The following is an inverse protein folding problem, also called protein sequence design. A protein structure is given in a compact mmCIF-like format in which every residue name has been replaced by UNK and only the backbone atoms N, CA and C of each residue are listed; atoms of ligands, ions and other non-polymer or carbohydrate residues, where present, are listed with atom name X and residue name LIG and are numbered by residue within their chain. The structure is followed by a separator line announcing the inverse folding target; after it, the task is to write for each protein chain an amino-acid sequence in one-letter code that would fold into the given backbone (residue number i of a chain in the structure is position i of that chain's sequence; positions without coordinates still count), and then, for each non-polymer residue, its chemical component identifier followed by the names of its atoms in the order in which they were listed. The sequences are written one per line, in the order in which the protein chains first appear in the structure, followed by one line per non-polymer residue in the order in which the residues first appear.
data_IF_973953267639
#
_entry.id   IF_973953267639
#
_cell.length_a   1.000
_cell.length_b   1.000
_cell.length_c   1.000
_cell.angle_alpha   90.00
_cell.angle_beta   90.00
_cell.angle_gamma   90.00
#
_symmetry.space_group_name_H-M   'P 1'
#
loop_
_entity.id
_entity.type
_entity.pdbx_description
1 polymer ?
#
# COMPACT_ATOMS: atom_id res chain seq x y z
N UNK A 1 -0.16 -1.37 74.96
CA UNK A 1 0.67 -0.80 74.34
C UNK A 1 1.06 -1.66 73.06
N UNK A 2 -0.22 -2.09 71.89
CA UNK A 2 -0.33 -2.93 70.40
C UNK A 2 -0.95 -2.24 69.56
N UNK A 3 0.24 -0.85 68.94
CA UNK A 3 -0.28 -0.13 68.31
C UNK A 3 1.07 0.02 67.03
N UNK A 4 1.13 -0.98 65.62
CA UNK A 4 2.16 -0.94 64.67
C UNK A 4 2.06 -1.70 63.50
N UNK A 5 0.70 -2.58 63.30
CA UNK A 5 1.30 -3.48 62.14
C UNK A 5 -0.03 -3.71 61.44
N UNK A 6 -0.80 -2.40 61.09
CA UNK A 6 -1.49 -2.88 60.05
C UNK A 6 -1.35 -1.33 59.13
N UNK A 7 -0.32 -0.82 58.32
CA UNK A 7 -0.35 -0.10 57.09
C UNK A 7 0.82 -0.34 56.56
N UNK A 8 0.75 -1.84 56.08
CA UNK A 8 2.07 -1.96 54.76
C UNK A 8 1.11 -3.11 53.99
N UNK A 9 -0.48 -3.74 54.04
CA UNK A 9 -0.65 -4.60 52.91
C UNK A 9 -1.90 -3.64 52.13
N UNK A 10 -1.98 -2.27 52.19
CA UNK A 10 -2.62 -1.83 50.76
C UNK A 10 -1.94 -1.09 49.56
N UNK A 11 -0.97 -0.69 49.50
CA UNK A 11 -0.21 -0.50 48.33
C UNK A 11 0.24 -1.42 47.27
N UNK A 12 -0.04 -2.65 47.51
CA UNK A 12 0.18 -3.35 46.33
C UNK A 12 -0.69 -3.95 45.32
N UNK A 13 -2.04 -3.22 44.85
CA UNK A 13 -2.74 -3.59 43.85
C UNK A 13 -3.45 -2.62 43.18
N UNK A 14 -2.42 -2.05 42.74
CA UNK A 14 -2.81 -1.06 41.50
C UNK A 14 -2.20 -0.66 40.38
N UNK A 15 -1.72 -1.90 39.92
CA UNK A 15 -0.48 -2.27 38.55
C UNK A 15 -0.85 -3.37 37.85
N UNK A 16 -1.79 -3.68 37.71
CA UNK A 16 -2.62 -4.72 36.85
C UNK A 16 -3.71 -3.46 35.56
N UNK A 17 -3.29 -2.99 35.01
CA UNK A 17 -4.14 -2.82 33.91
C UNK A 17 -3.44 -1.56 32.88
N UNK A 18 -2.71 -2.33 32.61
CA UNK A 18 -2.40 -1.06 31.39
C UNK A 18 -2.05 -2.38 30.16
N UNK A 19 -2.81 -3.41 30.03
CA UNK A 19 -3.10 -3.90 28.51
C UNK A 19 -3.78 -3.02 27.74
N UNK A 20 -3.55 -2.00 27.12
CA UNK A 20 -3.76 -1.07 26.20
C UNK A 20 -4.33 -2.57 25.00
N UNK A 21 -5.29 -2.42 24.56
CA UNK A 21 -5.61 -3.84 23.47
C UNK A 21 -5.21 -2.70 22.27
N UNK A 22 -4.01 -2.87 22.22
CA UNK A 22 -3.35 -2.32 20.43
C UNK A 22 -3.79 -3.29 20.17
N UNK A 23 -5.56 -3.12 19.24
CA UNK A 23 -5.95 -3.16 17.81
C UNK A 23 -4.78 -3.33 17.32
N UNK A 24 -3.88 -4.33 16.81
CA UNK A 24 -3.58 -4.81 15.11
C UNK A 24 -3.80 -4.08 14.38
N UNK A 25 -3.46 -3.15 14.03
CA UNK A 25 -3.96 -2.59 12.92
C UNK A 25 -3.89 -3.68 11.67
N UNK A 26 -4.71 -3.96 10.82
CA UNK A 26 -4.31 -4.42 9.38
C UNK A 26 -3.53 -3.58 8.31
N UNK A 27 -2.71 -4.51 7.90
CA UNK A 27 -1.38 -4.25 7.26
C UNK A 27 -2.28 -3.86 5.63
N UNK A 28 -3.39 -4.47 5.52
CA UNK A 28 -4.39 -4.19 3.99
C UNK A 28 -5.54 -3.43 4.97
N UNK A 29 -5.75 -2.29 3.83
CA UNK A 29 -7.22 -1.69 3.62
C UNK A 29 -8.18 -1.69 4.22
N UNK A 30 -9.30 -1.50 4.05
CA UNK A 30 -10.66 -2.16 3.90
C UNK A 30 -11.64 -1.95 2.55
N UNK A 31 -10.63 -0.49 1.86
CA UNK A 31 -11.21 -0.29 0.39
C UNK A 31 -11.36 -1.70 -0.30
N UNK A 32 -12.47 -1.40 -0.95
CA UNK A 32 -12.56 -2.42 -2.24
C UNK A 32 -11.18 -2.20 -3.40
N UNK A 33 -10.73 -3.62 -3.51
CA UNK A 33 -10.05 -3.51 -4.77
C UNK A 33 -10.14 -4.61 -5.58
N UNK A 34 -10.15 -4.41 -6.53
CA UNK A 34 -10.15 -5.52 -8.03
C UNK A 34 -9.47 -5.38 -8.91
N UNK A 35 -8.24 -6.44 -9.38
CA UNK A 35 -7.92 -5.99 -10.59
C UNK A 35 -7.01 -7.47 -11.48
N UNK A 36 -7.19 -7.66 -12.10
CA UNK A 36 -6.28 -8.94 -12.76
C UNK A 36 -5.85 -8.86 -14.26
N UNK A 37 -4.35 -8.70 -14.63
CA UNK A 37 -3.63 -8.68 -15.78
C UNK A 37 -2.71 -9.88 -16.28
N UNK A 38 -3.18 -10.03 -17.29
CA UNK A 38 -2.33 -11.26 -18.03
C UNK A 38 -2.20 -11.25 -18.98
N UNK A 39 -0.89 -11.54 -20.48
CA UNK A 39 0.70 -11.68 -19.38
C UNK A 39 1.06 -11.20 -18.94
N UNK A 40 1.87 -10.76 -17.97
CA UNK A 40 2.89 -9.44 -17.34
C UNK A 40 3.65 -8.94 -18.11
N UNK A 41 3.99 -10.26 -19.34
CA UNK A 41 5.30 -10.09 -19.79
C UNK A 41 4.77 -9.34 -20.77
N UNK A 42 3.58 -9.46 -21.48
CA UNK A 42 3.16 -7.76 -22.51
C UNK A 42 3.65 -6.70 -22.09
N UNK A 43 3.67 -6.03 -21.33
CA UNK A 43 3.51 -4.68 -20.49
C UNK A 43 5.43 -4.79 -20.21
N UNK A 44 6.22 -4.12 -20.46
CA UNK A 44 7.59 -3.98 -20.49
C UNK A 44 7.59 -2.85 -18.42
N UNK A 45 6.94 -2.02 -18.82
CA UNK A 45 6.71 -1.58 -16.86
C UNK A 45 6.76 -1.86 -16.02
N UNK A 46 5.35 -3.17 -16.43
CA UNK A 46 4.74 -3.82 -15.09
C UNK A 46 5.74 -5.13 -14.58
N UNK A 47 6.34 -5.61 -16.26
CA UNK A 47 7.32 -6.31 -15.31
C UNK A 47 8.54 -6.10 -15.13
N UNK A 48 9.01 -5.40 -15.31
CA UNK A 48 10.19 -4.74 -14.25
C UNK A 48 10.33 -4.33 -13.13
N UNK A 49 8.96 -3.91 -12.88
CA UNK A 49 8.01 -3.39 -11.56
C UNK A 49 8.18 -4.59 -10.69
N UNK A 50 7.50 -5.86 -11.22
CA UNK A 50 7.07 -7.13 -10.58
C UNK A 50 8.91 -8.26 -10.65
N UNK A 51 9.82 -7.87 -11.39
CA UNK A 51 10.70 -8.76 -11.04
C UNK A 51 12.21 -7.90 -10.62
N UNK A 52 12.09 -6.70 -11.07
CA UNK A 52 12.98 -5.83 -10.18
C UNK A 52 12.78 -5.76 -8.52
N UNK A 53 13.83 -5.04 -7.88
CA UNK A 53 13.65 -4.60 -6.46
C UNK A 53 13.64 -3.41 -6.21
N UNK A 54 12.36 -2.72 -5.96
CA UNK A 54 12.16 -1.28 -5.45
C UNK A 54 12.03 -0.36 -6.93
N UNK A 55 11.82 -1.41 -7.88
CA UNK A 55 11.15 -0.75 -8.72
C UNK A 55 9.65 -0.62 -8.64
N UNK A 56 8.66 0.50 -9.34
CA UNK A 56 7.21 0.14 -9.06
C UNK A 56 6.39 0.83 -10.36
N UNK A 57 5.32 0.32 -10.90
CA UNK A 57 4.73 0.50 -12.07
C UNK A 57 3.22 1.05 -11.35
N UNK A 58 2.92 2.16 -11.69
CA UNK A 58 1.36 2.67 -11.64
C UNK A 58 0.81 2.28 -12.64
N UNK A 59 -0.32 2.30 -12.36
CA UNK A 59 -2.18 1.26 -13.65
C UNK A 59 -2.97 1.96 -12.99
N UNK A 60 -3.67 2.23 -13.86
CA UNK A 60 -4.84 3.14 -14.16
C UNK A 60 -5.62 2.70 -15.30
N UNK A 61 -6.81 3.21 -15.52
CA UNK A 61 -7.53 3.02 -16.70
C UNK A 61 -8.49 3.90 -17.06
N UNK A 62 -8.78 4.51 -18.20
CA UNK A 62 -10.02 4.88 -18.91
C UNK A 62 -10.38 4.08 -19.92
N UNK A 63 -11.70 4.93 -20.23
CA UNK A 63 -12.24 4.13 -21.23
C UNK A 63 -12.16 2.88 -22.10
N UNK A 64 -11.01 3.56 -22.75
CA UNK A 64 -10.48 2.94 -23.96
C UNK A 64 -8.79 1.96 -23.32
N UNK A 65 -8.34 1.81 -22.56
CA UNK A 65 -6.76 1.63 -22.56
C UNK A 65 -6.84 1.41 -20.99
N UNK A 66 -5.59 0.19 -20.09
CA UNK A 66 -5.65 0.21 -19.32
C UNK A 66 -4.04 0.88 -19.32
N UNK A 67 -3.44 1.95 -18.80
CA UNK A 67 -1.85 2.83 -18.63
C UNK A 67 -1.14 2.31 -17.69
N UNK A 68 0.03 1.72 -17.97
CA UNK A 68 1.01 1.17 -17.34
C UNK A 68 2.50 2.62 -17.14
N UNK A 69 2.79 2.61 -16.44
CA UNK A 69 3.78 4.17 -16.04
C UNK A 69 5.31 3.67 -14.63
N UNK A 70 6.26 3.56 -14.84
CA UNK A 70 6.97 3.28 -14.20
C UNK A 70 8.46 4.50 -14.50
N UNK A 71 8.99 4.41 -13.69
CA UNK A 71 10.51 5.70 -13.63
C UNK A 71 10.66 5.66 -14.77
N UNK A 72 10.98 4.68 -15.70
CA UNK A 72 11.69 4.63 -17.03
C UNK A 72 10.93 4.09 -18.16
N UNK A 73 9.82 3.66 -17.64
CA UNK A 73 8.93 3.52 -19.44
C UNK A 73 7.34 3.28 -19.19
N UNK A 74 6.55 3.38 -20.27
CA UNK A 74 5.23 3.89 -20.49
C UNK A 74 4.36 2.69 -21.23
N UNK A 75 3.68 2.40 -21.30
CA UNK A 75 2.84 1.46 -22.41
C UNK A 75 1.22 1.46 -21.55
N UNK A 76 0.48 1.01 -22.84
CA UNK A 76 -0.58 1.07 -23.00
C UNK A 76 -1.65 -0.23 -22.99
N UNK A 77 -2.17 -0.80 -23.05
CA UNK A 77 -3.54 -1.91 -23.42
C UNK A 77 -4.60 -1.67 -23.79
N UNK A 78 -5.10 -1.99 -24.79
CA UNK A 78 -6.66 -1.79 -25.41
C UNK A 78 -7.45 -2.65 -24.51
N UNK A 79 -8.70 -1.78 -23.70
CA UNK A 79 -9.28 -2.98 -23.27
C UNK A 79 -10.43 -3.25 -24.22
N UNK A 80 -10.50 -4.66 -23.97
CA UNK A 80 -11.22 -5.36 -24.86
C UNK A 80 -12.77 -5.78 -24.55
N UNK A 81 -13.41 -6.16 -25.29
CA UNK A 81 -15.23 -6.33 -24.76
C UNK A 81 -14.84 -7.70 -23.81
N UNK A 82 -14.06 -8.09 -23.39
CA UNK A 82 -13.81 -9.21 -22.70
C UNK A 82 -12.79 -8.86 -21.39
N UNK A 83 -12.65 -7.54 -21.59
CA UNK A 83 -12.03 -6.94 -20.18
C UNK A 83 -12.66 -5.75 -19.39
N UNK A 84 -13.97 -5.67 -20.44
CA UNK A 84 -14.82 -4.31 -19.68
C UNK A 84 -15.59 -5.61 -18.68
N UNK A 85 -16.03 -7.13 -18.88
CA UNK A 85 -16.37 -7.40 -17.95
C UNK A 85 -15.29 -8.23 -16.41
N UNK A 86 -13.88 -7.73 -16.84
CA UNK A 86 -12.91 -8.10 -15.84
C UNK A 86 -13.07 -6.65 -14.71
N UNK A 87 -13.10 -6.86 -13.29
CA UNK A 87 -13.75 -5.84 -12.32
C UNK A 87 -12.54 -5.35 -12.62
N UNK A 88 -12.42 -3.80 -12.26
CA UNK A 88 -11.70 -2.86 -11.93
C UNK A 88 -12.04 -2.04 -11.00
N UNK A 89 -11.55 -2.30 -9.89
CA UNK A 89 -12.23 -0.97 -9.19
C UNK A 89 -10.61 -0.44 -7.99
N UNK A 90 -11.06 0.21 -7.25
CA UNK A 90 -10.14 1.15 -6.74
C UNK A 90 -10.48 2.29 -6.54
N UNK A 91 -9.38 3.30 -5.85
CA UNK A 91 -9.69 4.86 -5.52
C UNK A 91 -9.29 5.57 -6.68
N UNK A 92 -8.23 5.55 -6.81
CA UNK A 92 -7.52 6.48 -7.76
C UNK A 92 -6.39 5.55 -9.00
N UNK A 93 -6.57 4.06 -9.13
CA UNK A 93 -5.66 3.34 -9.81
C UNK A 93 -4.97 2.21 -8.93
N UNK A 94 -3.59 1.73 -9.20
CA UNK A 94 -2.54 1.15 -8.47
C UNK A 94 -1.32 1.52 -8.95
N UNK A 95 -0.18 1.01 -7.63
CA UNK A 95 1.11 0.84 -7.85
C UNK A 95 1.39 -0.15 -7.18
N UNK A 96 2.13 -0.75 -8.42
CA UNK A 96 2.74 -2.08 -7.93
C UNK A 96 3.87 -2.28 -8.25
N UNK A 97 4.75 -3.31 -7.22
CA UNK A 97 5.84 -3.45 -7.70
C UNK A 97 6.91 -4.53 -6.54
N UNK A 98 8.06 -4.96 -6.67
CA UNK A 98 8.61 -5.74 -5.10
C UNK A 98 9.51 -4.85 -4.86
N UNK A 99 9.31 -5.01 -3.69
CA UNK A 99 9.85 -4.30 -2.44
C UNK A 99 11.25 -4.31 -2.48
N UNK A 100 12.44 -3.45 -2.12
CA UNK A 100 13.75 -3.79 -1.96
C UNK A 100 13.67 -4.28 -0.62
N UNK A 101 12.64 -4.27 0.61
CA UNK A 101 12.77 -4.37 1.72
C UNK A 101 12.16 -5.69 2.02
N UNK A 102 12.78 -6.60 2.71
CA UNK A 102 11.94 -7.94 3.68
C UNK A 102 10.68 -7.21 4.18
N UNK A 103 9.47 -8.11 4.13
CA UNK A 103 9.02 -8.16 5.42
C UNK A 103 9.49 -8.80 6.88
N UNK A 104 9.31 -8.41 7.89
CA UNK A 104 9.98 -9.03 9.24
C UNK A 104 9.67 -10.57 9.43
N UNK A 105 10.70 -11.36 9.03
CA UNK A 105 10.69 -12.93 9.65
C UNK A 105 10.26 -13.36 8.18
N UNK A 106 10.42 -12.59 6.80
CA UNK A 106 10.36 -12.93 5.49
C UNK A 106 11.95 -12.90 4.93
N UNK A 107 12.61 -14.08 4.63
CA UNK A 107 13.78 -14.34 3.34
C UNK A 107 13.42 -13.74 1.70
N UNK A 108 12.25 -13.48 2.07
CA UNK A 108 11.46 -13.43 0.34
C UNK A 108 11.31 -11.61 0.18
N UNK A 109 11.30 -10.65 -0.49
CA UNK A 109 11.30 -9.67 -1.35
C UNK A 109 9.35 -9.39 -1.30
N UNK A 110 8.89 -9.02 -0.83
CA UNK A 110 6.93 -9.22 -1.19
C UNK A 110 7.09 -8.31 -2.48
N UNK A 111 5.78 -8.70 -3.52
CA UNK A 111 5.41 -7.83 -3.96
C UNK A 111 4.11 -7.30 -3.21
N UNK A 112 4.11 -5.95 -3.47
CA UNK A 112 3.22 -5.13 -2.87
C UNK A 112 2.19 -4.46 -3.72
N UNK A 113 1.31 -3.73 -2.82
CA UNK A 113 0.72 -3.50 -4.23
C UNK A 113 -0.41 -2.16 -3.40
N UNK A 114 -0.17 -0.71 -3.57
CA UNK A 114 -0.72 0.18 -2.87
C UNK A 114 -2.03 1.40 -4.07
N UNK A 115 -2.88 2.14 -3.49
CA UNK A 115 -3.78 2.52 -4.47
C UNK A 115 -2.89 4.09 -4.69
N UNK A 116 -3.22 4.27 -6.32
CA UNK A 116 -2.42 5.37 -6.64
C UNK A 116 -2.73 6.89 -5.95
N UNK A 117 -3.98 7.07 -5.14
CA UNK A 117 -4.70 7.98 -4.94
C UNK A 117 -3.89 8.17 -3.82
N UNK A 118 -3.43 9.30 -3.13
CA UNK A 118 -3.28 10.08 -1.95
C UNK A 118 -4.19 9.66 -0.75
N UNK A 119 -3.58 9.06 0.03
CA UNK A 119 -4.76 8.43 1.11
C UNK A 119 -4.75 10.00 2.32
N UNK A 120 -4.21 10.47 2.56
CA UNK A 120 -4.56 12.01 3.14
C UNK A 120 -5.63 12.95 2.01
N UNK A 121 -5.31 13.02 1.38
CA UNK A 121 -6.21 13.93 0.20
C UNK A 121 -7.45 13.49 0.16
N UNK A 122 -7.46 12.13 -0.17
CA UNK A 122 -8.76 11.24 0.13
C UNK A 122 -9.46 10.88 1.23
N UNK A 123 -9.02 11.15 2.55
CA UNK A 123 -9.60 11.15 4.01
C UNK A 123 -9.91 12.40 4.74
N UNK A 124 -9.22 13.55 3.54
CA UNK A 124 -9.67 14.95 4.03
C UNK A 124 -10.55 15.48 3.51
N UNK A 125 -10.21 15.56 1.86
CA UNK A 125 -11.35 16.27 0.81
C UNK A 125 -12.46 15.11 -0.10
N UNK A 126 -12.34 14.16 -0.12
CA UNK A 126 -12.79 12.68 -0.57
C UNK A 126 -12.05 12.94 -2.31
N UNK A 127 -10.75 13.91 -2.55
CA UNK A 127 -10.17 13.58 -3.69
C UNK A 127 -9.02 12.49 -4.24
N UNK A 128 -9.31 11.94 -4.99
CA UNK A 128 -8.87 10.43 -4.92
C UNK A 128 -7.09 11.38 -6.36
N UNK A 129 -6.76 12.23 -5.70
CA UNK A 129 -5.14 12.81 -6.13
C UNK A 129 -4.15 11.36 -6.38
N UNK A 130 -3.96 11.33 -7.89
CA UNK A 130 -2.95 10.61 -8.01
C UNK A 130 -1.79 10.67 -7.89
N UNK A 131 -0.69 9.85 -6.96
CA UNK A 131 0.88 10.52 -7.11
C UNK A 131 1.33 9.79 -7.63
N UNK A 132 2.35 10.32 -7.72
CA UNK A 132 3.95 10.33 -8.75
C UNK A 132 4.83 9.66 -8.27
N UNK A 133 5.05 8.23 -8.95
CA UNK A 133 6.65 7.46 -8.70
C UNK A 133 7.55 8.30 -9.03
N UNK A 134 8.60 8.41 -7.77
CA UNK A 134 10.44 8.93 -7.60
C UNK A 134 11.29 7.69 -7.48
N UNK A 135 12.39 8.08 -7.67
CA UNK A 135 13.92 7.42 -7.49
C UNK A 135 13.57 6.98 -5.95
N UNK A 136 14.08 5.40 -5.21
CA UNK A 136 14.12 5.10 -4.46
C UNK A 136 12.95 4.24 -3.79
N UNK A 137 11.66 4.14 -4.39
CA UNK A 137 10.84 3.65 -4.39
C UNK A 137 10.05 4.61 -3.38
N UNK A 138 9.87 5.84 -4.11
CA UNK A 138 8.82 6.65 -3.20
C UNK A 138 7.91 6.98 -4.16
N UNK A 139 6.71 7.56 -3.66
CA UNK A 139 5.22 7.72 -4.03
C UNK A 139 5.11 9.50 -3.77
N UNK A 140 4.88 10.45 -4.55
CA UNK A 140 4.78 11.94 -3.93
C UNK A 140 3.34 12.69 -4.55
N UNK A 141 2.89 13.08 -3.24
CA UNK A 141 1.58 13.91 -3.53
C UNK A 141 2.15 15.17 -4.21
N UNK A 142 1.64 15.53 -5.38
CA UNK A 142 1.54 17.42 -5.37
C UNK A 142 0.90 18.06 -5.11
N UNK A 143 -0.20 17.41 -4.16
CA UNK A 143 -1.02 18.30 -3.52
C UNK A 143 -0.87 18.47 -2.21
N UNK A 144 -0.43 17.79 -1.53
CA UNK A 144 0.01 17.99 -0.12
C UNK A 144 0.97 17.83 -0.09
N UNK A 145 1.96 17.49 -0.42
CA UNK A 145 3.64 17.40 -0.42
C UNK A 145 4.15 16.80 0.53
N UNK A 146 3.54 15.43 0.68
CA UNK A 146 3.70 14.27 1.34
C UNK A 146 4.48 13.29 0.39
N UNK A 147 5.35 12.96 0.94
CA UNK A 147 6.50 11.52 0.54
C UNK A 147 6.39 10.37 1.03
N UNK A 148 6.34 9.13 0.13
CA UNK A 148 5.62 7.97 1.04
C UNK A 148 7.05 6.76 0.33
N UNK A 149 7.18 6.10 1.56
CA UNK A 149 8.09 4.98 0.77
C UNK A 149 7.74 3.76 1.02
N UNK A 150 7.46 3.62 -0.28
CA UNK A 150 6.65 1.88 -0.85
C UNK A 150 7.38 0.91 -0.33
N UNK A 151 8.76 1.08 -0.21
CA UNK A 151 9.46 -0.40 0.41
C UNK A 151 9.14 -0.24 1.78
N UNK A 152 9.05 0.80 2.67
CA UNK A 152 8.81 0.51 4.02
C UNK A 152 6.93 0.99 4.49
N UNK A 153 6.77 -0.26 3.59
CA UNK A 153 4.58 0.11 4.14
C UNK A 153 3.97 1.19 3.98
N UNK A 154 4.68 1.70 3.06
CA UNK A 154 3.81 3.20 2.58
C UNK A 154 3.65 4.42 3.61
N UNK A 155 5.05 4.57 4.62
CA UNK A 155 4.87 5.24 5.50
C UNK A 155 5.35 6.73 5.03
N UNK A 156 5.05 7.63 5.64
CA UNK A 156 5.25 8.93 5.14
C UNK A 156 6.44 9.49 6.01
N UNK A 157 7.76 9.71 4.70
CA UNK A 157 8.97 9.66 5.20
C UNK A 157 9.55 11.12 4.75
N UNK A 158 8.82 11.90 4.15
CA UNK A 158 8.45 13.62 4.16
C UNK A 158 7.00 13.98 4.45
N UNK A 159 6.97 15.77 4.35
CA UNK A 159 5.50 16.61 4.98
C UNK A 159 4.92 16.17 6.00
N UNK A 160 3.72 16.45 6.38
CA UNK A 160 3.36 16.59 7.81
C UNK A 160 2.48 15.01 7.95
N UNK A 161 2.49 14.86 9.30
CA UNK A 161 1.91 13.34 9.83
C UNK A 161 0.67 13.23 9.00
N UNK A 162 0.22 12.02 8.96
CA UNK A 162 -1.25 11.35 8.65
C UNK A 162 -0.93 10.22 8.31
N UNK A 163 -1.73 9.29 7.22
CA UNK A 163 -2.31 8.22 7.07
C UNK A 163 -1.02 7.69 6.54
N UNK A 164 -0.48 6.19 6.67
CA UNK A 164 0.22 5.49 5.12
C UNK A 164 -0.59 5.53 4.24
N UNK A 165 -0.03 4.82 2.97
CA UNK A 165 -0.31 4.21 1.95
C UNK A 165 -1.48 3.17 2.25
N UNK A 166 -2.90 3.19 1.12
CA UNK A 166 -3.60 2.25 1.18
C UNK A 166 -2.98 0.84 0.56
N UNK A 167 -2.83 -0.01 1.40
CA UNK A 167 -2.42 -1.30 0.53
C UNK A 167 -3.56 -2.50 0.85
N UNK A 168 -3.27 -2.99 -0.81
CA UNK A 168 -3.79 -4.12 -1.16
C UNK A 168 -3.10 -5.33 -0.97
N UNK A 169 -4.25 -6.27 -1.19
CA UNK A 169 -3.61 -7.87 -1.03
C UNK A 169 -3.14 -7.31 -2.98
N UNK A 170 -2.16 -8.33 -3.04
CA UNK A 170 -1.53 -8.62 -4.26
C UNK A 170 -0.79 -9.99 -4.37
N UNK A 171 -0.64 -10.20 -5.62
CA UNK A 171 -0.31 -11.96 -6.11
C UNK A 171 0.50 -11.85 -7.06
N UNK A 172 1.27 -12.27 -7.46
CA UNK A 172 2.00 -12.59 -8.90
C UNK A 172 2.55 -13.79 -9.27
N UNK A 173 1.66 -14.57 -9.39
CA UNK A 173 2.24 -16.12 -10.50
C UNK A 173 2.13 -16.47 -11.37
N UNK A 174 2.60 -17.36 -11.88
CA UNK A 174 2.63 -17.64 -13.41
C UNK A 174 1.92 -16.62 -14.54
N UNK A 175 3.18 -15.61 -14.23
CA UNK A 175 2.77 -14.46 -15.42
C UNK A 175 1.37 -13.48 -15.37
N UNK A 176 1.00 -13.46 -13.93
CA UNK A 176 -0.61 -13.14 -13.92
C UNK A 176 -0.41 -12.49 -12.45
N UNK A 177 -0.66 -10.90 -12.41
CA UNK A 177 -1.13 -10.55 -11.48
C UNK A 177 -2.36 -9.79 -10.97
N UNK A 178 -2.72 -10.32 -9.81
CA UNK A 178 -4.24 -10.23 -9.43
C UNK A 178 -3.86 -9.90 -8.03
N UNK A 179 -4.84 -8.55 -8.08
CA UNK A 179 -4.96 -7.67 -7.21
C UNK A 179 -6.71 -7.83 -6.39
N UNK A 180 -6.76 -7.60 -5.08
CA UNK A 180 -8.18 -7.98 -4.15
C UNK A 180 -8.09 -7.41 -2.91
N UNK A 181 -9.09 -7.42 -2.49
CA UNK A 181 -9.68 -6.91 -1.31
C UNK A 181 -10.34 -6.81 -1.16
#
# INVERSE_FOLDING_TARGET
RKTGRQFIAAAMLLSLTSCANEMVESKFSNYRASFTFSPVTSVPPLQGALNGFGEYCAIWADANYYHFSSLTSTAQVNRTALSVYQTYICIGGFIVGRSALNDIGSAEYPVVCYDRACPNCWSSDNIAKAMRIEENGHAVCDRCHRTYDMNNEGLIVEGDKGRKLIRYRVSYVSNTLAINN
#
